data_IF_497566450791
#
_entry.id   IF_497566450791
#
_cell.length_a   1.000
_cell.length_b   1.000
_cell.length_c   1.000
_cell.angle_alpha   90.00
_cell.angle_beta   90.00
_cell.angle_gamma   90.00
#
_symmetry.space_group_name_H-M   'P 1'
#
loop_
_entity.id
_entity.type
_entity.pdbx_description
1 polymer ?
#
# COMPACT_ATOMS: atom_id res chain seq x y z
N UNK A 1 9.39 11.86 -18.81
CA UNK A 1 8.53 10.56 -18.92
C UNK A 1 10.15 9.70 -18.42
N UNK A 2 10.28 9.03 -17.72
CA UNK A 2 11.16 8.71 -16.52
C UNK A 2 11.57 8.32 -15.39
N UNK A 3 10.67 9.24 -14.59
CA UNK A 3 10.01 8.86 -13.04
C UNK A 3 9.54 7.20 -12.31
N UNK A 4 8.97 7.03 -13.42
CA UNK A 4 8.15 5.70 -13.11
C UNK A 4 9.06 4.80 -13.17
N UNK A 5 9.69 4.13 -14.29
CA UNK A 5 10.58 3.34 -13.60
C UNK A 5 11.43 3.09 -12.71
N UNK A 6 12.34 4.35 -12.11
CA UNK A 6 12.93 4.56 -11.11
C UNK A 6 12.15 4.61 -9.73
N UNK A 7 10.72 4.66 -9.42
CA UNK A 7 9.90 4.69 -8.45
C UNK A 7 9.78 2.95 -8.13
N UNK A 8 9.58 2.22 -9.28
CA UNK A 8 9.12 0.95 -9.31
C UNK A 8 10.28 0.24 -8.43
N UNK A 9 11.49 0.70 -8.98
CA UNK A 9 12.98 -0.21 -8.77
C UNK A 9 13.01 0.04 -6.90
N UNK A 10 12.97 1.27 -6.97
CA UNK A 10 13.18 1.99 -5.32
C UNK A 10 12.13 1.57 -4.82
N UNK A 11 10.78 1.22 -4.81
CA UNK A 11 10.00 0.38 -3.99
C UNK A 11 9.89 -1.32 -4.05
N UNK A 12 10.05 -1.60 -5.19
CA UNK A 12 10.69 -3.21 -4.98
C UNK A 12 12.23 -3.66 -3.68
N UNK A 13 13.14 -2.40 -3.70
CA UNK A 13 14.26 -2.67 -3.10
C UNK A 13 14.00 -2.74 -1.57
N UNK A 14 12.94 -1.59 -1.63
CA UNK A 14 11.99 -1.12 -0.10
C UNK A 14 11.78 -2.72 0.50
N UNK A 15 10.72 -3.18 -0.40
CA UNK A 15 9.84 -4.22 -0.21
C UNK A 15 10.68 -5.23 0.20
N UNK A 16 11.77 -5.63 -0.92
CA UNK A 16 12.26 -6.89 -0.40
C UNK A 16 13.14 -6.95 0.86
N UNK A 17 13.40 -5.88 1.10
CA UNK A 17 14.15 -6.09 2.36
C UNK A 17 13.09 -6.38 3.92
N UNK A 18 11.83 -5.96 3.27
CA UNK A 18 11.17 -6.24 4.21
C UNK A 18 9.97 -7.66 4.42
N UNK A 19 9.96 -8.05 3.13
CA UNK A 19 10.01 -9.56 2.84
C UNK A 19 10.49 -10.18 3.70
N UNK A 20 12.14 -10.10 3.84
CA UNK A 20 12.67 -10.91 4.10
C UNK A 20 12.70 -10.61 6.15
N UNK A 21 12.37 -9.59 6.48
CA UNK A 21 11.93 -9.73 8.13
C UNK A 21 10.49 -10.23 8.12
N UNK A 22 9.62 -10.36 7.78
CA UNK A 22 8.47 -10.87 7.44
C UNK A 22 8.47 -12.36 7.87
N UNK A 23 9.35 -13.48 6.47
CA UNK A 23 9.48 -14.48 6.47
C UNK A 23 10.00 -15.06 7.84
N UNK A 24 10.57 -14.36 8.92
CA UNK A 24 11.12 -14.87 9.99
C UNK A 24 9.72 -15.01 11.41
N UNK A 25 8.78 -14.38 10.75
CA UNK A 25 7.72 -14.37 12.09
C UNK A 25 6.61 -15.45 11.34
N UNK A 26 6.28 -15.89 10.42
CA UNK A 26 5.31 -16.53 9.67
C UNK A 26 4.32 -17.23 11.01
N UNK A 27 3.35 -16.96 10.84
CA UNK A 27 1.88 -17.72 10.99
C UNK A 27 1.54 -17.42 9.63
N UNK A 28 1.29 -18.29 8.97
CA UNK A 28 0.43 -18.55 7.62
C UNK A 28 -1.01 -18.77 8.60
N UNK A 29 -1.69 -17.63 8.23
CA UNK A 29 -3.51 -17.37 7.84
C UNK A 29 -3.92 -18.26 6.34
N UNK A 30 -4.13 -19.45 6.80
CA UNK A 30 -5.00 -20.21 5.52
C UNK A 30 -6.00 -19.17 4.72
N UNK A 31 -5.90 -18.61 3.84
CA UNK A 31 -6.46 -17.87 3.13
C UNK A 31 -7.36 -17.97 2.10
N UNK A 32 -8.98 -17.62 1.87
CA UNK A 32 -9.60 -18.44 1.00
C UNK A 32 -9.77 -17.20 -0.41
N UNK A 33 -9.78 -18.01 -1.99
CA UNK A 33 -9.75 -17.18 -2.71
C UNK A 33 -10.71 -15.91 -3.19
N UNK A 34 -11.57 -16.11 -2.59
CA UNK A 34 -12.27 -15.30 -2.26
C UNK A 34 -11.96 -13.57 -1.99
N UNK A 35 -11.30 -14.48 -0.87
CA UNK A 35 -10.58 -13.03 -0.09
C UNK A 35 -9.59 -11.99 -1.15
N UNK A 36 -9.12 -12.62 -2.04
CA UNK A 36 -8.17 -12.06 -3.20
C UNK A 36 -8.64 -11.18 -4.30
N UNK A 37 -10.31 -11.85 -4.56
CA UNK A 37 -11.04 -10.85 -5.96
C UNK A 37 -11.83 -9.49 -4.78
N UNK A 38 -12.15 -9.93 -4.07
CA UNK A 38 -12.43 -8.70 -2.89
C UNK A 38 -11.43 -7.68 -2.66
N UNK A 39 -10.03 -8.19 -2.12
CA UNK A 39 -8.97 -7.27 -1.74
C UNK A 39 -8.51 -6.54 -3.36
N UNK A 40 -8.51 -6.84 -4.26
CA UNK A 40 -8.32 -6.50 -6.34
C UNK A 40 -9.33 -5.68 -5.99
N UNK A 41 -10.55 -5.80 -5.92
CA UNK A 41 -11.53 -4.92 -6.25
C UNK A 41 -11.25 -3.49 -5.35
N UNK A 42 -11.39 -3.66 -4.23
CA UNK A 42 -10.65 -2.54 -2.93
C UNK A 42 -9.89 -2.30 -3.41
N UNK A 43 -8.77 -2.41 -3.56
CA UNK A 43 -7.22 -1.89 -4.03
C UNK A 43 -7.60 -0.79 -5.64
N UNK A 44 -8.51 -1.46 -6.82
CA UNK A 44 -8.57 -0.69 -7.86
C UNK A 44 -9.47 0.45 -7.40
N UNK A 45 -10.50 0.21 -6.69
CA UNK A 45 -11.39 1.41 -6.04
C UNK A 45 -10.47 2.34 -5.34
N UNK A 46 -9.70 2.06 -4.58
CA UNK A 46 -8.49 3.41 -3.64
C UNK A 46 -7.75 3.28 -4.59
N UNK A 47 -7.03 3.08 -5.71
CA UNK A 47 -6.69 3.82 -6.66
C UNK A 47 -7.96 4.68 -8.01
N UNK A 48 -8.49 4.26 -8.34
CA UNK A 48 -9.41 5.28 -8.41
C UNK A 48 -9.48 6.37 -8.36
N UNK A 49 -9.80 6.52 -6.73
CA UNK A 49 -10.08 8.08 -5.58
C UNK A 49 -8.69 8.86 -6.25
N UNK A 50 -7.51 8.25 -5.72
CA UNK A 50 -6.26 8.69 -5.88
C UNK A 50 -6.27 9.24 -7.46
N UNK A 51 -6.58 8.88 -8.42
CA UNK A 51 -6.36 8.99 -9.46
C UNK A 51 -7.54 10.45 -10.02
N UNK A 52 -8.71 10.31 -9.38
CA UNK A 52 -9.86 11.65 -8.79
C UNK A 52 -9.06 12.66 -8.26
N UNK A 53 -8.55 12.37 -7.14
CA UNK A 53 -7.92 13.60 -6.30
C UNK A 53 -6.68 14.22 -7.37
N UNK A 54 -5.63 13.32 -8.31
CA UNK A 54 -5.02 13.73 -8.90
C UNK A 54 -5.33 14.60 -10.25
N UNK A 55 -6.22 14.47 -10.81
CA UNK A 55 -7.29 15.06 -11.67
C UNK A 55 -7.61 16.32 -11.59
N UNK A 56 -8.12 16.32 -9.83
CA UNK A 56 -8.88 17.25 -9.53
C UNK A 56 -7.35 18.83 -9.34
N UNK A 57 -6.62 18.32 -8.70
CA UNK A 57 -5.59 19.11 -8.84
C UNK A 57 -4.70 20.13 -9.65
N UNK A 58 -5.18 19.52 -10.95
CA UNK A 58 -4.94 20.26 -11.78
C UNK A 58 -5.70 21.71 -12.18
N UNK A 59 -6.54 21.99 -11.16
CA UNK A 59 -7.83 23.06 -11.52
C UNK A 59 -7.56 24.29 -10.40
N UNK A 60 -6.18 23.90 -9.71
CA UNK A 60 -6.66 25.25 -8.01
C UNK A 60 -5.49 26.39 -8.56
N UNK A 61 -6.17 27.92 -8.59
CA UNK A 61 -5.30 28.59 -9.14
C UNK A 61 -4.34 29.19 -7.73
N UNK A 62 -4.39 28.42 -6.35
CA UNK A 62 -3.49 29.15 -5.22
C UNK A 62 -2.77 27.74 -4.45
N UNK A 63 -1.95 27.70 -5.32
CA UNK A 63 -1.22 26.28 -4.40
C UNK A 63 0.15 26.87 -4.10
N UNK A 64 0.63 26.42 -2.88
CA UNK A 64 1.71 25.74 -2.66
C UNK A 64 2.52 24.73 -2.95
N UNK A 65 3.40 25.33 -4.38
CA UNK A 65 4.06 24.86 -5.08
C UNK A 65 4.79 23.20 -4.30
N UNK A 66 5.48 23.66 -3.29
CA UNK A 66 6.31 22.76 -2.48
C UNK A 66 5.36 21.58 -1.92
N UNK A 67 4.28 22.03 -0.81
CA UNK A 67 3.56 21.04 -0.17
C UNK A 67 2.61 20.17 -1.41
N UNK A 68 2.35 20.74 -2.79
CA UNK A 68 1.35 20.24 -3.38
C UNK A 68 2.29 19.24 -4.63
N UNK A 69 3.73 19.19 -4.53
CA UNK A 69 4.43 18.53 -4.92
C UNK A 69 4.76 16.89 -4.03
N UNK A 70 4.82 17.54 -2.85
CA UNK A 70 4.91 16.55 -1.68
C UNK A 70 3.77 15.59 -1.83
N UNK A 71 2.19 16.33 -1.84
CA UNK A 71 1.14 15.87 -2.16
C UNK A 71 0.88 14.78 -3.58
N UNK A 72 1.36 15.37 -4.21
CA UNK A 72 1.27 14.41 -5.61
C UNK A 72 2.05 13.36 -5.71
N UNK A 73 3.07 13.58 -5.41
CA UNK A 73 4.27 12.50 -4.89
C UNK A 73 3.94 11.15 -4.10
N UNK A 74 3.26 11.83 -2.84
CA UNK A 74 2.49 10.66 -1.98
C UNK A 74 1.59 9.69 -2.80
N UNK A 75 0.50 10.64 -3.11
CA UNK A 75 -0.67 9.70 -4.20
C UNK A 75 0.59 8.84 -5.15
N UNK A 76 1.46 9.71 -5.60
CA UNK A 76 2.16 8.13 -6.57
C UNK A 76 2.41 7.62 -6.21
N UNK A 77 3.02 7.47 -5.13
CA UNK A 77 3.75 6.01 -4.40
C UNK A 77 2.54 5.55 -3.46
N UNK A 78 1.67 6.20 -2.87
CA UNK A 78 -0.06 5.39 -2.82
C UNK A 78 -0.51 4.23 -3.75
N UNK A 79 -0.74 4.81 -5.00
CA UNK A 79 -0.96 3.91 -6.00
C UNK A 79 -0.39 3.12 -6.60
N UNK A 80 1.49 2.94 -6.58
CA UNK A 80 2.00 1.66 -6.85
C UNK A 80 1.92 1.20 -5.83
N UNK A 81 1.96 0.92 -4.39
CA UNK A 81 1.82 0.29 -3.33
C UNK A 81 0.84 -0.74 -3.28
N UNK A 82 -0.76 -0.01 -3.79
CA UNK A 82 -1.93 -1.19 -4.35
C UNK A 82 -1.50 -2.03 -5.44
N UNK A 83 -1.06 -1.42 -6.78
CA UNK A 83 -0.69 -2.09 -7.80
C UNK A 83 0.42 -2.84 -7.24
N UNK A 84 1.09 -2.98 -6.28
CA UNK A 84 2.11 -3.62 -5.71
C UNK A 84 1.57 -5.08 -5.12
N UNK A 85 0.77 -4.35 -3.83
CA UNK A 85 -0.14 -5.15 -3.17
C UNK A 85 -0.87 -6.31 -4.27
N UNK A 86 -1.56 -5.64 -5.09
CA UNK A 86 -2.61 -6.58 -6.35
C UNK A 86 -1.63 -7.33 -6.82
N UNK A 87 -0.79 -7.12 -7.33
CA UNK A 87 0.27 -7.93 -8.10
C UNK A 87 0.83 -9.11 -6.83
N UNK A 88 0.94 -9.17 -6.23
CA UNK A 88 1.11 -10.44 -5.32
C UNK A 88 0.92 -11.11 -4.02
N UNK A 89 -0.79 -10.66 -3.96
CA UNK A 89 -1.57 -11.44 -3.03
C UNK A 89 -1.74 -12.75 -3.32
N UNK A 90 -1.58 -13.01 -4.54
CA UNK A 90 -2.10 -14.46 -4.70
C UNK A 90 -0.57 -15.58 -4.45
N UNK A 91 0.37 -14.94 -4.68
CA UNK A 91 1.46 -15.83 -4.25
C UNK A 91 2.07 -15.37 -2.45
N UNK A 92 1.61 -14.14 -1.63
CA UNK A 92 1.72 -13.90 -0.05
C UNK A 92 0.43 -14.09 0.49
N UNK A 93 -0.55 -13.91 0.17
CA UNK A 93 -1.62 -13.50 1.16
C UNK A 93 -2.00 -12.37 1.30
N UNK A 94 -2.99 -11.87 1.37
CA UNK A 94 -3.58 -10.38 2.23
C UNK A 94 -3.04 -10.00 3.36
N UNK A 95 -2.49 -10.89 4.59
CA UNK A 95 -1.39 -10.17 5.50
C UNK A 95 -0.21 -9.56 4.91
N UNK A 96 0.39 -10.21 4.15
CA UNK A 96 1.77 -10.32 3.36
C UNK A 96 1.47 -8.69 2.59
N UNK A 97 0.18 -8.55 1.94
CA UNK A 97 -0.14 -7.09 1.25
C UNK A 97 -0.72 -6.01 2.10
N UNK A 98 -1.24 -6.33 3.50
CA UNK A 98 -1.68 -5.50 4.45
C UNK A 98 -0.41 -4.60 4.34
N UNK A 99 0.46 -5.83 4.92
CA UNK A 99 2.07 -4.75 5.53
C UNK A 99 2.70 -4.60 4.37
N UNK A 100 2.74 -4.10 3.48
CA UNK A 100 3.09 -3.37 1.95
C UNK A 100 1.98 -1.70 2.52
N UNK A 101 1.04 -2.06 2.65
CA UNK A 101 0.17 -1.05 2.69
C UNK A 101 0.37 -0.50 3.99
N UNK A 102 0.74 -0.75 5.24
CA UNK A 102 1.03 0.01 6.24
C UNK A 102 2.28 0.82 6.05
N UNK A 103 3.75 -0.12 5.58
CA UNK A 103 4.57 0.44 5.25
C UNK A 103 4.72 1.85 4.63
N UNK A 104 3.89 1.68 3.57
CA UNK A 104 3.36 3.19 2.15
C UNK A 104 3.00 4.24 3.16
N UNK A 105 2.91 3.89 4.49
CA UNK A 105 2.07 5.70 4.61
C UNK A 105 0.24 5.25 4.95
N UNK A 106 -0.11 3.69 4.35
CA UNK A 106 -1.75 4.03 4.34
C UNK A 106 -1.98 3.76 6.14
N UNK A 107 -3.54 4.40 6.41
CA UNK A 107 -3.66 4.71 7.65
C UNK A 107 -4.71 3.55 8.03
N UNK A 108 -4.26 3.13 9.05
CA UNK A 108 -5.21 1.46 9.49
C UNK A 108 -5.95 1.64 9.38
N UNK A 109 -6.92 2.26 9.29
CA UNK A 109 -8.25 2.25 8.71
C UNK A 109 -8.83 2.53 7.67
N UNK A 110 -7.78 2.45 6.33
CA UNK A 110 -7.97 2.21 4.98
C UNK A 110 -7.39 0.86 4.65
N UNK A 111 -6.17 0.51 5.31
CA UNK A 111 -5.75 -0.95 5.47
C UNK A 111 -6.72 -1.94 5.92
N UNK A 112 -7.50 -1.38 6.86
CA UNK A 112 -8.98 -2.32 7.38
C UNK A 112 -9.78 -2.73 6.11
N UNK A 113 -10.11 -1.44 5.74
CA UNK A 113 -10.81 -1.76 4.79
C UNK A 113 -10.59 -2.71 3.38
N UNK A 114 -9.43 -2.50 3.05
CA UNK A 114 -9.05 -2.87 1.53
C UNK A 114 -8.79 -4.49 2.03
N UNK A 115 -8.18 -4.82 3.03
CA UNK A 115 -7.58 -6.05 3.18
C UNK A 115 -8.71 -6.61 4.06
N UNK A 116 -9.60 -6.30 4.80
CA UNK A 116 -11.43 -6.74 5.68
C UNK A 116 -10.01 -7.36 6.80
N UNK A 117 -9.08 -7.42 7.09
CA UNK A 117 -8.34 -7.90 8.23
C UNK A 117 -8.62 -6.74 9.93
N UNK A 118 -8.99 -7.10 11.13
CA UNK A 118 -9.33 -6.91 12.24
C UNK A 118 -8.72 -5.77 12.25
N UNK A 119 -8.68 -4.40 12.91
CA UNK A 119 -7.88 -2.79 13.08
C UNK A 119 -6.89 -3.84 14.68
N UNK A 120 -6.94 -4.77 15.66
CA UNK A 120 -6.56 -4.79 16.83
C UNK A 120 -5.19 -5.88 15.67
N UNK A 121 -5.43 -6.94 14.53
CA UNK A 121 -4.52 -7.75 13.88
C UNK A 121 -3.64 -6.88 13.42
N UNK A 122 -4.33 -5.93 12.54
CA UNK A 122 -3.10 -4.74 11.85
C UNK A 122 -2.26 -3.48 12.29
N UNK A 123 -3.03 -3.38 13.97
CA UNK A 123 -2.13 -2.92 14.85
C UNK A 123 -0.72 -3.34 15.44
N UNK A 124 -1.17 -4.69 15.77
CA UNK A 124 -0.23 -5.66 16.12
C UNK A 124 1.05 -5.95 14.85
N UNK A 125 0.33 -6.23 13.67
CA UNK A 125 1.17 -6.22 12.29
C UNK A 125 2.45 -4.61 12.67
N UNK A 126 1.75 -3.56 12.23
CA UNK A 126 2.51 -2.07 12.54
C UNK A 126 3.28 -2.29 14.14
N UNK A 127 2.68 -2.58 14.64
CA UNK A 127 3.94 -3.04 15.98
C UNK A 127 4.67 -3.85 15.70
N UNK A 128 4.60 -4.57 15.51
CA UNK A 128 5.75 -5.63 14.87
C UNK A 128 6.80 -5.16 14.23
N UNK A 129 6.68 -4.41 13.28
CA UNK A 129 7.46 -3.65 12.16
C UNK A 129 7.87 -2.79 13.23
N UNK A 130 7.09 -2.20 13.80
CA UNK A 130 8.15 -0.48 14.50
C UNK A 130 9.21 -1.11 15.31
N UNK A 131 9.62 -2.09 16.19
CA UNK A 131 9.92 -2.30 17.27
C UNK A 131 11.88 -3.27 16.71
N UNK A 132 11.81 -3.37 15.06
CA UNK A 132 12.94 -3.67 14.60
C UNK A 132 14.17 -3.10 13.68
N UNK A 133 13.13 -1.82 13.45
CA UNK A 133 14.15 -0.76 13.31
C UNK A 133 14.96 0.02 14.29
#
# INVERSE_FOLDING_TARGET
>A
MTTLKTIHVSMFTKIKHFMLLLTKSERVVEETHHDYELFQFMCQLEMNHIYEALEGQGNDTYIDLNAHQVYVHTLIEQVNSLQYAVSIVQEKGVVHAASILLMHSFDLYTVHRITNLSIPFLRNLENTQSKEN
#
